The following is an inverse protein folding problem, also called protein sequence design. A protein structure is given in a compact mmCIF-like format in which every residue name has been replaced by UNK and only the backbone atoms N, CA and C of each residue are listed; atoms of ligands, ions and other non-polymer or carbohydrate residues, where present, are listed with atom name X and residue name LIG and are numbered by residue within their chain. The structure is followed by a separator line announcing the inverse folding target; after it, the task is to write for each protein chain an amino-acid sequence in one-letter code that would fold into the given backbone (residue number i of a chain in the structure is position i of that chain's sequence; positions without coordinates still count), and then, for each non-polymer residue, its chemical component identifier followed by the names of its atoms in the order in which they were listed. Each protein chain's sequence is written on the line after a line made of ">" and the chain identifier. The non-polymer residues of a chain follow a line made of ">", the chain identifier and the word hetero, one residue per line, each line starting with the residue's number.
data_IF_235538407767
#
_entry.id   IF_235538407767
#
_cell.length_a   1.000
_cell.length_b   1.000
_cell.length_c   1.000
_cell.angle_alpha   90.00
_cell.angle_beta   90.00
_cell.angle_gamma   90.00
#
_symmetry.space_group_name_H-M   'P 1'
#
loop_
_entity.id
_entity.type
_entity.pdbx_description
1 polymer ?
#
# COMPACT_ATOMS: atom_id res chain seq x y z
N UNK A 1 37.10 -1.50 48.04
CA UNK A 1 35.72 -2.63 46.97
C UNK A 1 34.93 -1.84 46.16
N UNK A 2 35.87 -1.86 44.71
CA UNK A 2 35.15 -1.14 43.13
C UNK A 2 34.38 -2.14 42.90
N UNK A 3 32.64 -1.80 43.04
CA UNK A 3 31.91 -2.70 42.12
C UNK A 3 30.61 -1.88 42.01
N UNK A 4 30.44 -1.09 41.93
CA UNK A 4 29.70 0.16 41.70
C UNK A 4 29.33 0.98 40.21
N UNK A 5 29.94 0.63 39.19
CA UNK A 5 30.52 1.43 37.94
C UNK A 5 30.20 0.44 36.35
N UNK A 6 29.25 -0.72 36.97
CA UNK A 6 29.30 -1.44 35.39
C UNK A 6 27.74 -1.99 35.11
N UNK A 7 26.78 -1.50 36.26
CA UNK A 7 25.34 -1.67 35.73
C UNK A 7 24.62 -0.78 35.26
N UNK A 8 25.04 0.73 34.50
CA UNK A 8 24.31 1.75 34.07
C UNK A 8 24.38 1.79 32.43
N UNK A 9 25.59 1.36 31.89
CA UNK A 9 25.84 1.40 30.67
C UNK A 9 24.98 0.10 29.77
N UNK A 10 24.42 -0.95 30.33
CA UNK A 10 23.93 -2.45 29.70
C UNK A 10 22.48 -1.44 29.40
N UNK A 11 21.87 -0.53 29.99
CA UNK A 11 20.33 0.03 29.94
C UNK A 11 19.96 0.79 28.82
N UNK A 12 21.45 1.57 27.89
CA UNK A 12 21.51 2.66 27.32
C UNK A 12 21.44 2.02 26.15
N UNK A 13 22.09 1.31 25.80
CA UNK A 13 22.20 0.29 24.43
C UNK A 13 20.92 -0.64 23.71
N UNK A 14 20.15 -0.55 24.92
CA UNK A 14 18.71 -1.56 24.12
C UNK A 14 17.76 -0.58 23.31
N UNK A 15 17.87 0.91 23.09
CA UNK A 15 16.93 1.62 22.81
C UNK A 15 17.07 1.83 21.39
N UNK A 16 18.24 2.10 20.53
CA UNK A 16 18.41 2.36 19.33
C UNK A 16 18.44 1.49 18.21
N UNK A 17 17.67 0.39 18.36
CA UNK A 17 16.87 -0.76 16.86
C UNK A 17 15.73 0.12 16.77
N UNK A 18 15.93 1.40 16.55
CA UNK A 18 14.48 1.92 15.63
C UNK A 18 15.05 1.00 14.25
N UNK A 19 14.03 -0.16 13.88
CA UNK A 19 13.65 -0.86 13.18
C UNK A 19 13.28 0.44 12.44
N UNK A 20 13.79 1.06 11.04
CA UNK A 20 13.18 1.54 9.96
C UNK A 20 12.35 0.70 9.33
N UNK A 21 11.20 0.06 9.47
CA UNK A 21 10.41 -0.44 8.52
C UNK A 21 9.21 0.01 7.87
N UNK A 22 10.42 0.60 6.94
CA UNK A 22 9.98 0.49 5.19
C UNK A 22 9.33 -0.33 4.96
N UNK A 23 8.23 -0.22 4.79
CA UNK A 23 6.95 -1.26 5.06
C UNK A 23 6.80 -1.68 3.32
N UNK A 24 6.98 -2.79 3.59
CA UNK A 24 7.39 -3.67 2.10
C UNK A 24 5.86 -3.30 0.94
N UNK A 25 7.14 -2.67 0.20
CA UNK A 25 6.16 -1.79 -1.21
C UNK A 25 5.50 -3.18 -1.80
N UNK A 26 4.36 -3.02 -2.44
CA UNK A 26 3.85 -4.19 -3.14
C UNK A 26 4.65 -4.02 -4.58
N UNK A 27 4.89 -5.16 -5.13
CA UNK A 27 5.66 -5.16 -6.64
C UNK A 27 7.01 -5.32 -6.41
N UNK A 28 7.67 -4.90 -7.45
CA UNK A 28 9.09 -5.11 -7.33
C UNK A 28 10.00 -3.93 -7.24
N UNK A 29 10.98 -3.85 -5.78
CA UNK A 29 11.57 -2.56 -6.14
C UNK A 29 12.17 -1.34 -7.17
N UNK A 30 12.47 -2.73 -8.18
CA UNK A 30 12.69 -2.06 -9.64
C UNK A 30 11.98 -0.87 -10.22
N UNK A 31 10.09 -1.06 -9.64
CA UNK A 31 9.03 -0.17 -10.32
C UNK A 31 9.56 1.33 -10.21
N UNK A 32 9.22 2.03 -11.61
CA UNK A 32 9.11 3.80 -11.39
C UNK A 32 8.33 4.22 -10.48
N UNK A 33 8.15 4.91 -9.20
CA UNK A 33 6.83 5.73 -8.70
C UNK A 33 6.61 7.28 -9.56
N UNK A 34 5.60 7.64 -9.66
CA UNK A 34 4.86 8.61 -10.49
C UNK A 34 4.46 9.64 -9.59
N UNK A 35 5.57 10.54 -9.17
CA UNK A 35 4.75 11.39 -8.57
C UNK A 35 3.85 12.37 -9.09
N UNK A 36 3.13 12.99 -8.08
CA UNK A 36 1.95 14.24 -8.25
C UNK A 36 0.82 13.71 -8.30
N UNK A 37 0.15 12.44 -7.76
CA UNK A 37 -0.50 11.41 -7.90
C UNK A 37 -1.53 11.64 -6.70
N UNK A 38 -2.60 12.04 -6.71
CA UNK A 38 -3.85 12.32 -5.38
C UNK A 38 -4.96 11.18 -5.82
N UNK A 39 -4.92 10.05 -4.66
CA UNK A 39 -6.28 9.04 -4.93
C UNK A 39 -6.91 9.29 -3.79
N UNK A 40 -8.29 8.56 -4.04
CA UNK A 40 -9.51 8.69 -3.77
C UNK A 40 -9.93 7.01 -3.30
N UNK A 41 -10.20 6.54 -2.20
CA UNK A 41 -10.60 5.16 -2.18
C UNK A 41 -12.32 5.16 -2.29
N UNK A 42 -13.07 5.36 -3.02
CA UNK A 42 -14.75 5.03 -3.19
C UNK A 42 -14.99 4.12 -2.86
N UNK A 43 -15.13 2.96 -2.67
CA UNK A 43 -15.63 1.75 -1.89
C UNK A 43 -14.81 0.65 -1.92
N UNK A 44 -14.88 0.29 -1.14
CA UNK A 44 -14.16 -1.50 -0.24
C UNK A 44 -15.59 -2.62 -0.38
N UNK A 45 -15.25 -3.57 -0.99
CA UNK A 45 -15.94 -5.01 -0.56
C UNK A 45 -15.87 -6.00 -0.33
N UNK A 46 -16.19 -7.03 0.55
CA UNK A 46 -16.14 -8.37 0.11
C UNK A 46 -16.90 -8.93 -1.22
N UNK A 47 -16.19 -9.59 -2.44
CA UNK A 47 -17.07 -10.15 -3.04
C UNK A 47 -16.75 -11.94 -2.88
N UNK A 48 -17.77 -12.30 -2.01
CA UNK A 48 -17.84 -13.16 -0.82
C UNK A 48 -17.91 -14.76 -2.24
N UNK A 49 -18.79 -14.41 -2.88
CA UNK A 49 -18.86 -15.78 -4.07
C UNK A 49 -17.47 -15.72 -4.87
N UNK A 50 -16.74 -14.86 -5.08
CA UNK A 50 -15.85 -15.05 -6.09
C UNK A 50 -13.89 -15.22 -4.88
N UNK A 51 -14.34 -15.15 -3.26
CA UNK A 51 -13.28 -15.23 -2.57
C UNK A 51 -12.54 -14.23 -2.81
N UNK A 52 -12.61 -12.88 -3.24
CA UNK A 52 -12.13 -11.67 -2.88
C UNK A 52 -12.38 -10.48 -2.46
N UNK A 53 -11.36 -9.86 -2.07
CA UNK A 53 -11.62 -8.17 -1.50
C UNK A 53 -11.47 -7.78 -2.74
N UNK A 54 -12.53 -6.62 -2.87
CA UNK A 54 -12.39 -5.42 -3.93
C UNK A 54 -12.50 -4.45 -3.53
N UNK A 55 -11.25 -3.47 -3.64
CA UNK A 55 -11.60 -1.82 -3.59
C UNK A 55 -11.28 -0.91 -4.87
N UNK A 56 -11.86 -0.17 -5.02
CA UNK A 56 -12.65 0.89 -5.85
C UNK A 56 -12.28 2.25 -5.97
N UNK A 57 -11.44 2.86 -6.35
CA UNK A 57 -11.62 4.52 -6.91
C UNK A 57 -11.44 4.71 -7.32
N UNK A 58 -10.71 6.31 -7.19
CA UNK A 58 -10.51 7.65 -8.79
C UNK A 58 -8.72 7.96 -8.02
N UNK A 59 -8.13 8.34 -9.02
CA UNK A 59 -6.99 8.72 -9.39
C UNK A 59 -6.61 10.26 -10.15
N UNK A 60 -6.07 10.90 -9.42
CA UNK A 60 -5.56 12.44 -10.04
C UNK A 60 -4.50 12.99 -10.26
N UNK A 61 -3.92 13.56 -11.54
CA UNK A 61 -2.42 14.04 -12.05
C UNK A 61 -2.68 14.85 -11.36
N UNK A 62 -2.03 15.27 -10.27
CA UNK A 62 -1.92 16.80 -10.08
C UNK A 62 -0.74 17.47 -10.41
N UNK A 63 0.31 16.42 -10.99
CA UNK A 63 1.14 17.16 -12.02
C UNK A 63 0.91 17.94 -12.99
N UNK A 64 2.56 18.28 -13.42
CA UNK A 64 2.73 19.60 -14.68
C UNK A 64 2.55 17.99 -15.90
N UNK A 65 3.43 17.39 -15.47
CA UNK A 65 3.95 16.62 -16.85
C UNK A 65 2.81 15.37 -17.03
N UNK A 66 2.45 15.07 -18.42
CA UNK A 66 1.55 13.93 -18.40
C UNK A 66 2.11 12.52 -18.66
N UNK A 67 1.07 11.40 -17.55
CA UNK A 67 1.64 10.29 -17.37
C UNK A 67 1.12 9.48 -18.63
N UNK A 68 2.59 9.15 -19.00
CA UNK A 68 2.21 7.90 -20.39
C UNK A 68 1.48 6.34 -19.73
N UNK A 69 0.68 5.58 -21.04
CA UNK A 69 0.47 4.82 -20.69
C UNK A 69 1.27 3.47 -21.51
N UNK A 70 1.64 2.10 -21.02
CA UNK A 70 0.92 1.78 -19.73
C UNK A 70 1.00 2.38 -18.18
N UNK A 71 0.61 2.18 -17.62
CA UNK A 71 0.96 2.70 -16.29
C UNK A 71 0.02 1.86 -14.97
N UNK A 72 0.22 1.88 -13.66
CA UNK A 72 -0.74 1.31 -12.90
C UNK A 72 -0.69 1.60 -11.61
N UNK A 73 -1.72 1.34 -11.06
CA UNK A 73 -2.10 1.92 -9.81
C UNK A 73 -1.92 0.57 -8.65
N UNK A 74 -1.28 0.99 -7.80
CA UNK A 74 -1.14 0.01 -6.47
C UNK A 74 -1.94 0.26 -5.38
N UNK A 75 -1.59 -0.99 -4.36
CA UNK A 75 -2.40 -0.52 -3.33
C UNK A 75 -1.98 -1.74 -2.27
N UNK A 76 -2.00 -1.67 -0.75
CA UNK A 76 -1.90 -3.11 0.32
C UNK A 76 -3.18 -3.04 0.73
N UNK A 77 -3.68 -4.12 0.66
CA UNK A 77 -5.00 -4.22 1.97
C UNK A 77 -4.60 -5.02 3.37
N UNK A 78 -5.26 -4.20 4.04
CA UNK A 78 -5.21 -4.56 5.66
C UNK A 78 -6.49 -5.08 6.02
N UNK A 79 -6.42 -6.04 7.09
CA UNK A 79 -7.39 -6.20 7.82
C UNK A 79 -8.78 -5.83 8.27
N UNK A 80 -8.53 -4.25 8.39
CA UNK A 80 -9.50 -3.33 8.80
C UNK A 80 -8.90 -2.16 8.53
N UNK A 81 -9.59 -0.87 8.91
CA UNK A 81 -9.67 0.46 8.47
C UNK A 81 -8.28 1.24 10.23
N UNK A 82 -7.63 0.52 10.90
CA UNK A 82 -6.80 0.44 11.55
C UNK A 82 -4.75 0.42 10.69
N UNK A 83 -5.50 -0.47 9.85
CA UNK A 83 -4.26 -0.35 8.71
C UNK A 83 -3.08 -1.28 9.70
N UNK A 84 -3.10 -1.79 10.64
CA UNK A 84 -1.70 -2.60 11.42
C UNK A 84 -1.43 -3.48 10.91
N UNK A 85 -2.72 -4.60 10.08
CA UNK A 85 -1.72 -6.46 9.67
C UNK A 85 -2.33 -6.38 8.31
N UNK A 86 -1.45 -6.35 7.70
CA UNK A 86 -1.33 -6.35 5.93
C UNK A 86 -1.94 -7.82 5.74
N UNK A 87 -2.75 -7.90 4.77
CA UNK A 87 -3.07 -9.30 3.93
C UNK A 87 -2.59 -9.23 2.97
N UNK A 88 -2.02 -8.37 2.06
CA UNK A 88 -0.93 -8.15 0.98
C UNK A 88 -1.29 -7.26 0.02
N UNK A 89 -1.35 -7.64 -0.90
CA UNK A 89 -1.06 -6.01 -2.39
C UNK A 89 -1.22 -6.63 -3.73
N UNK A 90 -1.91 -6.21 -4.04
CA UNK A 90 -2.33 -5.89 -5.91
C UNK A 90 -2.13 -4.51 -6.60
N UNK A 91 -2.09 -4.65 -7.72
CA UNK A 91 -2.36 -3.46 -8.91
C UNK A 91 -3.13 -3.85 -9.83
N UNK A 92 -3.24 -2.75 -10.65
CA UNK A 92 -4.26 -2.87 -11.63
C UNK A 92 -3.46 -1.86 -13.03
N UNK A 93 -3.77 -2.30 -14.39
CA UNK A 93 -2.91 -1.50 -15.37
C UNK A 93 -3.99 -0.65 -15.44
N UNK A 94 -3.51 0.49 -16.07
CA UNK A 94 -4.34 1.55 -16.15
C UNK A 94 -3.82 1.92 -17.97
N UNK A 95 -4.61 1.58 -18.81
CA UNK A 95 -4.06 1.58 -20.56
C UNK A 95 -3.91 2.58 -20.85
N UNK A 96 -4.36 4.31 -20.08
CA UNK A 96 -4.93 5.33 -20.96
C UNK A 96 -3.97 6.34 -20.57
N UNK A 97 -3.02 7.33 -21.10
CA UNK A 97 -2.55 8.37 -20.48
C UNK A 97 -3.01 9.44 -19.47
N UNK A 98 -2.76 9.95 -18.37
CA UNK A 98 -3.48 10.56 -17.40
C UNK A 98 -2.97 12.60 -17.79
N UNK A 99 -3.48 13.21 -18.14
CA UNK A 99 -2.79 14.43 -18.13
C UNK A 99 -3.20 15.38 -17.12
N UNK A 100 -2.68 16.42 -17.04
CA UNK A 100 -2.96 17.57 -15.75
C UNK A 100 -3.93 17.69 -15.66
N UNK A 101 -4.58 17.61 -14.43
CA UNK A 101 -5.83 17.85 -13.65
C UNK A 101 -6.68 16.43 -13.71
N UNK A 102 -6.17 15.86 -15.10
CA UNK A 102 -7.57 14.65 -15.00
C UNK A 102 -7.35 13.66 -14.10
N UNK A 103 -8.91 13.07 -13.95
CA UNK A 103 -8.67 11.53 -13.12
C UNK A 103 -9.41 11.00 -14.26
N UNK A 104 -8.95 9.14 -13.35
CA UNK A 104 -9.66 7.76 -13.83
C UNK A 104 -9.79 7.11 -12.69
N UNK A 105 -10.53 6.26 -13.23
CA UNK A 105 -10.94 5.32 -11.96
C UNK A 105 -10.04 3.84 -12.21
N UNK A 106 -9.54 3.35 -10.76
CA UNK A 106 -9.30 2.03 -10.84
C UNK A 106 -9.92 1.06 -9.69
N UNK A 107 -10.21 -0.19 -10.67
CA UNK A 107 -10.15 -1.11 -9.43
C UNK A 107 -8.86 -2.21 -9.10
N UNK A 108 -8.42 -2.65 -7.88
CA UNK A 108 -7.87 -3.50 -7.77
C UNK A 108 -8.86 -4.36 -6.66
N UNK A 109 -8.92 -6.14 -6.64
CA UNK A 109 -8.90 -6.66 -6.52
C UNK A 109 -7.73 -7.57 -5.75
N UNK A 110 -8.41 -8.65 -4.11
CA UNK A 110 -7.21 -9.39 -4.00
C UNK A 110 -7.86 -10.55 -3.42
N UNK A 111 -6.80 -11.54 -3.69
CA UNK A 111 -7.28 -12.95 -3.06
C UNK A 111 -6.33 -13.37 -2.75
N UNK A 112 -5.94 -14.47 -1.94
CA UNK A 112 -4.80 -15.55 -1.48
C UNK A 112 -4.83 -16.81 -1.40
N UNK A 113 -4.50 -17.83 -1.57
CA UNK A 113 -4.39 -19.19 -1.11
C UNK A 113 -4.29 -18.91 0.11
N UNK A 114 -3.02 -18.43 0.94
CA UNK A 114 -2.96 -18.51 2.27
C UNK A 114 -3.52 -17.66 3.18
N UNK A 115 -4.29 -17.01 2.52
CA UNK A 115 -5.52 -15.83 3.42
C UNK A 115 -6.61 -15.75 2.96
N UNK A 116 -8.05 -16.71 4.25
CA UNK A 116 -9.11 -16.69 4.08
C UNK A 116 -9.97 -15.24 3.94
N UNK A 117 -10.00 -14.60 2.63
CA UNK A 117 -10.55 -12.80 2.68
C UNK A 117 -11.44 -13.29 3.20
N UNK A 118 -12.22 -14.32 3.22
CA UNK A 118 -14.47 -14.20 3.34
C UNK A 118 -13.62 -13.27 5.28
N UNK A 119 -13.01 -13.38 5.73
CA UNK A 119 -12.73 -13.20 7.64
C UNK A 119 -12.42 -11.50 8.06
N UNK A 120 -12.71 -10.83 6.34
CA UNK A 120 -12.18 -9.39 6.20
C UNK A 120 -13.16 -8.41 5.58
N UNK A 121 -14.61 -8.86 5.72
CA UNK A 121 -15.75 -8.19 5.39
C UNK A 121 -15.35 -6.65 5.18
N UNK A 122 -14.54 -5.98 6.49
CA UNK A 122 -14.55 -4.58 6.94
C UNK A 122 -12.45 -4.30 6.49
N UNK A 123 -12.83 -4.89 5.60
CA UNK A 123 -11.24 -4.78 4.99
C UNK A 123 -11.00 -2.91 4.94
N UNK A 124 -10.01 -2.42 5.11
CA UNK A 124 -9.19 -1.57 4.45
C UNK A 124 -8.03 -1.55 3.08
N UNK A 125 -8.09 -0.31 2.38
CA UNK A 125 -6.80 -0.19 1.36
C UNK A 125 -5.92 0.83 1.91
N UNK A 126 -4.65 0.58 1.86
CA UNK A 126 -3.63 1.84 1.97
C UNK A 126 -2.58 1.94 1.14
N UNK A 127 -0.92 2.74 1.53
CA UNK A 127 -0.33 2.65 0.74
C UNK A 127 -0.33 2.80 -1.16
N UNK A 128 -1.01 3.62 -1.45
CA UNK A 128 -1.86 3.46 -2.87
C UNK A 128 -0.45 4.46 -3.45
N UNK A 129 -0.23 4.00 -4.72
CA UNK A 129 0.96 4.83 -5.74
C UNK A 129 0.48 4.68 -6.93
N UNK A 130 0.80 5.49 -8.41
CA UNK A 130 1.01 4.97 -9.43
C UNK A 130 2.47 4.69 -9.85
N UNK A 131 3.10 3.33 -10.58
CA UNK A 131 4.24 3.15 -11.50
C UNK A 131 3.76 2.42 -12.41
N UNK A 132 5.67 2.80 -12.86
CA UNK A 132 5.91 2.29 -14.29
C UNK A 132 6.59 0.86 -13.67
N UNK A 133 6.22 -0.45 -14.52
CA UNK A 133 6.76 -1.72 -14.58
C UNK A 133 7.45 -1.68 -15.52
#
# INVERSE_FOLDING_TARGET
>A
MKTAALIVFASISLLLTSCDESEPVVGSTSDTSIPNLSFTVDTTYLDSPNNRLVAKGTVKNTGISQITSPWYVECQFYSNSSMTSKLGGNYTQIGVPLTKNESTFWTITYYSSNVNVNNYPNFAVGNLRGIYK
#
